data_IF_527727412831
#
_entry.id   IF_527727412831
#
_cell.length_a   1.000
_cell.length_b   1.000
_cell.length_c   1.000
_cell.angle_alpha   90.00
_cell.angle_beta   90.00
_cell.angle_gamma   90.00
#
_symmetry.space_group_name_H-M   'P 1'
#
loop_
_entity.id
_entity.type
_entity.pdbx_description
1 polymer ?
#
# COMPACT_ATOMS: atom_id res chain seq x y z
N UNK A 1 -9.12 0.70 -9.82
CA UNK A 1 -8.90 2.30 -9.29
C UNK A 1 -8.53 1.81 -8.15
N UNK A 2 -7.67 3.62 -7.76
CA UNK A 2 -6.32 3.20 -6.69
C UNK A 2 -7.03 4.23 -5.85
N UNK A 3 -6.85 4.13 -4.26
CA UNK A 3 -7.07 4.81 -3.35
C UNK A 3 -5.97 4.98 -2.36
N UNK A 4 -5.61 6.13 -1.90
CA UNK A 4 -4.22 6.41 -1.91
C UNK A 4 -4.78 6.53 -0.10
N UNK A 5 -3.52 6.63 1.12
CA UNK A 5 -3.69 7.36 2.67
C UNK A 5 -5.10 6.78 2.59
N UNK A 6 -5.23 8.02 3.78
CA UNK A 6 -7.24 8.00 4.43
C UNK A 6 -8.22 7.78 3.06
N UNK A 7 -8.07 7.73 2.05
CA UNK A 7 -8.86 7.49 1.08
C UNK A 7 -9.22 5.83 1.15
N UNK A 8 -8.19 4.97 1.40
CA UNK A 8 -8.27 3.58 1.68
C UNK A 8 -9.50 2.97 2.58
N UNK A 9 -9.67 3.75 3.64
CA UNK A 9 -10.74 4.28 5.46
C UNK A 9 -11.94 3.51 4.53
N UNK A 10 -12.55 4.42 3.62
CA UNK A 10 -14.12 4.78 3.44
C UNK A 10 -14.17 3.75 2.53
N UNK A 11 -13.43 2.58 2.24
CA UNK A 11 -13.65 1.28 1.51
C UNK A 11 -14.04 0.62 2.00
N UNK A 12 -13.80 0.69 3.83
CA UNK A 12 -14.46 -1.00 4.89
C UNK A 12 -15.83 -0.40 4.75
N UNK A 13 -16.37 -0.80 6.07
CA UNK A 13 -17.09 -0.85 7.28
C UNK A 13 -18.04 0.28 7.81
N UNK A 14 -16.89 0.71 8.38
CA UNK A 14 -17.11 2.13 9.00
C UNK A 14 -15.19 2.41 9.18
N UNK A 15 -15.46 4.01 9.42
CA UNK A 15 -13.96 4.65 10.30
C UNK A 15 -14.75 5.12 11.20
N UNK A 16 -13.94 4.82 12.50
CA UNK A 16 -13.85 5.91 13.94
C UNK A 16 -13.00 6.51 14.23
N UNK A 17 -13.45 8.03 13.96
CA UNK A 17 -12.15 8.74 14.30
C UNK A 17 -11.85 8.89 15.75
N UNK A 18 -11.25 9.99 16.13
CA UNK A 18 -10.12 10.06 17.32
C UNK A 18 -11.41 10.77 18.40
N UNK A 19 -12.17 11.36 18.19
CA UNK A 19 -13.18 11.40 19.18
C UNK A 19 -14.05 10.43 19.40
N UNK A 20 -13.95 9.18 18.70
CA UNK A 20 -15.09 8.13 18.84
C UNK A 20 -16.10 8.05 17.90
N UNK A 21 -16.19 9.67 16.82
CA UNK A 21 -17.66 9.52 16.27
C UNK A 21 -17.81 8.08 15.02
N UNK A 22 -18.38 8.00 14.85
CA UNK A 22 -18.51 6.80 14.13
C UNK A 22 -19.30 7.21 12.84
N UNK A 23 -18.47 6.82 11.57
CA UNK A 23 -19.25 6.94 10.06
C UNK A 23 -18.95 5.46 9.24
N UNK A 24 -20.36 5.94 8.89
CA UNK A 24 -20.69 4.52 7.75
C UNK A 24 -19.32 4.29 6.96
N UNK A 25 -18.66 3.58 5.91
CA UNK A 25 -17.90 3.52 4.99
C UNK A 25 -18.94 2.37 3.79
N UNK A 26 -17.92 2.66 2.82
CA UNK A 26 -18.69 2.06 1.30
C UNK A 26 -19.16 0.81 1.49
N UNK A 27 -18.86 0.03 2.00
CA UNK A 27 -18.59 -1.74 2.37
C UNK A 27 -17.88 -2.30 0.80
N UNK A 28 -17.15 -1.80 0.42
CA UNK A 28 -16.20 -2.48 -0.56
C UNK A 28 -15.78 -3.67 0.24
N UNK A 29 -14.92 -3.48 1.19
CA UNK A 29 -14.54 -4.87 2.02
C UNK A 29 -14.90 -4.96 2.99
N UNK A 30 -15.02 -5.69 4.37
CA UNK A 30 -15.25 -6.01 5.30
C UNK A 30 -14.35 -5.88 6.51
N UNK A 31 -13.72 -4.67 6.35
CA UNK A 31 -13.18 -4.03 7.46
C UNK A 31 -13.52 -2.98 8.20
N UNK A 32 -12.40 -2.76 9.19
CA UNK A 32 -12.81 -1.21 10.09
C UNK A 32 -11.43 -0.17 10.62
N UNK A 33 -11.88 1.02 10.30
CA UNK A 33 -10.72 2.01 10.61
C UNK A 33 -11.07 2.19 11.55
N UNK A 34 -9.72 2.64 13.23
CA UNK A 34 -9.92 3.33 14.15
C UNK A 34 -8.96 3.77 14.12
N UNK A 35 -9.42 5.40 14.27
CA UNK A 35 -8.11 6.26 14.45
C UNK A 35 -7.50 6.36 16.07
N UNK A 36 -6.73 6.19 16.14
CA UNK A 36 -6.11 6.07 17.77
C UNK A 36 -5.32 7.35 17.95
N UNK A 37 -4.26 7.26 18.74
CA UNK A 37 -3.60 8.67 19.38
C UNK A 37 -2.30 8.09 19.06
N UNK A 38 -1.53 7.04 18.80
CA UNK A 38 -0.04 6.06 18.52
C UNK A 38 -0.58 6.91 17.11
N UNK A 39 0.90 7.22 16.54
CA UNK A 39 1.45 7.41 14.87
C UNK A 39 2.04 6.22 14.35
N UNK A 40 1.91 5.82 13.65
CA UNK A 40 2.98 4.87 12.45
C UNK A 40 3.37 5.99 11.62
N UNK A 41 4.78 6.30 11.71
CA UNK A 41 5.90 6.77 11.28
C UNK A 41 6.60 6.00 10.53
N UNK A 42 7.21 6.33 9.27
CA UNK A 42 8.43 5.28 8.90
C UNK A 42 7.94 4.87 7.15
N UNK A 43 9.49 4.31 7.00
CA UNK A 43 9.51 3.50 5.83
C UNK A 43 8.84 2.28 5.87
N UNK A 44 8.56 1.74 4.50
CA UNK A 44 7.82 0.59 4.44
C UNK A 44 8.51 -0.01 3.39
N UNK A 45 8.80 -1.52 3.51
CA UNK A 45 9.11 -2.35 2.60
C UNK A 45 8.43 -3.46 2.50
N UNK A 46 7.89 -4.45 1.50
CA UNK A 46 7.26 -5.29 1.44
C UNK A 46 6.81 -5.96 0.08
N UNK A 47 6.47 -7.19 0.46
CA UNK A 47 5.77 -7.67 -1.01
C UNK A 47 4.53 -8.18 -1.44
N UNK A 48 4.61 -8.12 -2.35
CA UNK A 48 2.77 -7.92 -3.06
C UNK A 48 3.17 -9.47 -3.53
N UNK A 49 1.87 -9.96 -3.61
CA UNK A 49 1.70 -11.24 -4.36
C UNK A 49 0.92 -10.98 -6.28
N UNK A 50 1.43 -10.01 -6.14
CA UNK A 50 0.97 -9.43 -7.67
C UNK A 50 2.14 -9.25 -9.27
N UNK A 51 3.41 -9.39 -8.51
CA UNK A 51 4.48 -9.92 -9.18
C UNK A 51 5.99 -9.26 -7.72
N UNK A 52 7.25 -10.23 -8.34
CA UNK A 52 7.99 -10.52 -7.66
C UNK A 52 8.77 -9.30 -6.95
N UNK A 53 9.04 -8.19 -7.86
CA UNK A 53 9.74 -6.51 -7.24
C UNK A 53 8.77 -6.71 -5.86
N UNK A 54 9.63 -5.82 -4.88
CA UNK A 54 9.05 -5.48 -3.53
C UNK A 54 8.08 -3.37 -3.65
N UNK A 55 7.17 -3.51 -2.92
CA UNK A 55 6.57 -2.57 -2.79
C UNK A 55 7.31 -1.09 -1.55
N UNK A 56 7.35 -0.27 -2.05
CA UNK A 56 8.15 0.89 -1.09
C UNK A 56 7.33 1.81 -0.90
N UNK A 57 7.62 2.40 0.02
CA UNK A 57 6.57 3.41 0.87
C UNK A 57 7.04 4.48 1.62
N UNK A 58 5.81 5.42 2.30
CA UNK A 58 6.15 5.65 4.01
C UNK A 58 4.68 5.64 3.86
N UNK A 59 4.43 5.28 5.34
CA UNK A 59 3.35 5.42 6.41
C UNK A 59 3.69 6.70 7.24
N UNK A 60 2.04 7.50 7.21
CA UNK A 60 2.49 8.30 8.32
C UNK A 60 0.60 8.41 8.58
N UNK A 61 0.01 7.30 9.06
CA UNK A 61 -1.41 7.11 10.10
C UNK A 61 -1.16 7.14 11.57
N UNK A 62 -2.27 7.53 11.62
CA UNK A 62 -3.21 7.26 13.39
C UNK A 62 -3.50 6.23 13.34
N UNK A 63 -4.37 5.25 12.18
CA UNK A 63 -5.26 4.64 11.66
C UNK A 63 -5.12 2.97 11.79
N UNK A 64 -5.65 2.15 12.92
CA UNK A 64 -5.53 0.53 12.87
C UNK A 64 -6.76 0.42 11.52
N UNK A 65 -6.05 -0.54 10.79
CA UNK A 65 -7.24 -1.39 9.57
C UNK A 65 -7.62 -2.58 10.42
N UNK A 66 -8.52 -2.85 10.72
CA UNK A 66 -8.41 -4.24 11.29
C UNK A 66 -9.97 -5.33 10.61
N UNK A 67 -9.78 -6.23 10.14
CA UNK A 67 -10.50 -7.76 9.34
C UNK A 67 -10.24 -7.36 7.68
N UNK A 68 -8.77 -7.06 7.52
CA UNK A 68 -8.84 -7.27 6.24
C UNK A 68 -8.30 -8.18 5.83
N UNK A 69 -8.61 -9.07 4.79
CA UNK A 69 -8.25 -10.43 4.33
C UNK A 69 -7.67 -10.51 2.99
N UNK A 70 -7.46 -9.92 2.63
CA UNK A 70 -6.64 -9.64 0.79
C UNK A 70 -5.90 -8.12 0.68
N UNK A 71 -4.91 -8.39 1.22
CA UNK A 71 -4.19 -7.03 1.74
C UNK A 71 -3.44 -6.60 0.01
N UNK A 72 -2.83 -5.38 -0.05
CA UNK A 72 -2.35 -4.86 -1.20
C UNK A 72 -0.58 -5.76 -1.09
N UNK A 73 -0.13 -5.22 0.14
CA UNK A 73 1.41 -5.97 0.43
C UNK A 73 0.93 -7.26 1.32
N UNK A 74 1.01 -8.71 1.04
CA UNK A 74 0.77 -9.84 1.85
C UNK A 74 1.62 -9.94 2.88
N UNK A 75 3.13 -8.92 2.86
CA UNK A 75 3.87 -9.00 4.53
C UNK A 75 5.10 -8.04 3.69
N UNK A 76 5.03 -6.73 5.40
CA UNK A 76 6.37 -6.37 5.76
C UNK A 76 7.52 -6.79 5.79
N UNK A 77 8.33 -6.55 5.71
CA UNK A 77 9.87 -6.48 5.68
C UNK A 77 10.20 -5.54 6.76
N UNK A 78 10.08 -4.05 6.79
CA UNK A 78 10.12 -2.61 7.53
C UNK A 78 8.59 -2.27 7.08
N UNK A 79 8.44 -1.72 8.00
CA UNK A 79 7.27 -0.82 8.90
C UNK A 79 6.17 -1.36 9.53
N UNK A 80 4.83 -0.73 9.62
CA UNK A 80 4.03 -0.84 10.34
C UNK A 80 2.91 -1.32 9.20
N UNK A 81 2.31 -2.84 9.59
CA UNK A 81 1.07 -2.66 8.49
C UNK A 81 -0.28 -1.79 9.04
N UNK A 82 -1.29 -2.77 8.34
CA UNK A 82 -2.92 -2.36 8.77
C UNK A 82 -3.02 -2.44 10.35
N UNK A 83 -2.32 -3.60 11.09
CA UNK A 83 -2.60 -4.00 12.05
C UNK A 83 -1.76 -4.06 13.20
N UNK A 84 -0.55 -4.20 12.85
CA UNK A 84 0.82 -4.73 13.31
C UNK A 84 2.03 -4.19 12.86
N UNK A 85 3.17 -3.95 13.54
CA UNK A 85 4.72 -4.01 12.49
C UNK A 85 5.13 -5.17 11.96
N UNK A 86 5.36 -5.22 11.11
CA UNK A 86 6.00 -6.53 9.96
C UNK A 86 4.41 -6.71 9.53
N UNK A 87 3.57 -6.40 9.32
CA UNK A 87 2.44 -7.28 9.26
C UNK A 87 1.86 -6.54 8.00
N UNK A 88 0.77 -7.46 7.20
CA UNK A 88 0.23 -7.12 5.37
C UNK A 88 -0.06 -5.91 5.85
N UNK A 89 -0.40 -4.97 4.56
CA UNK A 89 -0.39 -3.58 4.06
C UNK A 89 -1.42 -3.26 3.13
N UNK A 90 -2.41 -2.46 3.08
CA UNK A 90 -3.39 -2.21 2.64
C UNK A 90 -4.54 -3.04 1.86
N UNK A 91 -5.32 -2.83 0.99
CA UNK A 91 -6.40 -3.75 0.85
C UNK A 91 -6.75 -3.68 -0.68
N UNK A 92 -6.84 -4.83 -1.35
CA UNK A 92 -7.74 -5.14 -2.83
C UNK A 92 -8.44 -6.33 -2.42
N UNK A 93 -9.34 -6.01 -3.81
CA UNK A 93 -10.47 -6.76 -3.99
C UNK A 93 -10.58 -6.78 -5.56
N UNK A 94 -10.03 -7.43 -6.43
CA UNK A 94 -9.98 -7.24 -7.93
C UNK A 94 -9.35 -5.86 -8.74
N UNK A 95 -9.87 -5.58 -9.11
CA UNK A 95 -9.02 -3.92 -9.90
C UNK A 95 -9.07 -3.19 -9.30
N UNK A 96 -9.60 -3.02 -7.51
CA UNK A 96 -9.69 -2.24 -6.21
C UNK A 96 -7.95 -2.38 -5.89
N UNK A 97 -7.26 -1.24 -5.87
CA UNK A 97 -5.77 -1.23 -5.24
C UNK A 97 -6.25 -0.03 -4.31
N UNK A 98 -5.65 -0.27 -3.03
CA UNK A 98 -5.67 0.75 -1.65
C UNK A 98 -4.29 0.33 -0.48
N UNK A 99 -3.92 1.54 -0.06
CA UNK A 99 -2.87 1.15 0.73
C UNK A 99 -2.96 2.90 1.64
N UNK A 100 -2.43 2.75 2.74
CA UNK A 100 -2.37 3.57 4.07
C UNK A 100 -1.10 4.30 3.54
N UNK A 101 -0.10 3.94 2.63
CA UNK A 101 1.17 4.36 1.94
C UNK A 101 0.69 6.11 1.55
N UNK A 102 1.74 6.81 1.83
CA UNK A 102 1.67 8.11 1.41
C UNK A 102 2.45 8.60 0.40
N UNK A 103 2.54 9.52 -0.40
CA UNK A 103 3.69 10.13 -1.07
C UNK A 103 2.70 9.66 -2.47
N UNK A 104 3.65 9.51 -4.06
CA UNK A 104 2.78 9.30 -5.23
C UNK A 104 3.25 7.61 -5.74
N UNK A 105 2.37 6.74 -4.49
CA UNK A 105 2.77 5.41 -4.90
C UNK A 105 2.67 4.61 -5.92
N UNK A 106 2.38 5.36 -7.16
CA UNK A 106 2.21 4.44 -8.07
C UNK A 106 3.61 4.60 -9.25
N UNK A 107 4.36 6.51 -8.81
CA UNK A 107 5.75 6.55 -9.38
C UNK A 107 6.88 6.09 -8.72
N UNK A 108 6.85 5.70 -7.13
CA UNK A 108 7.58 5.05 -6.65
C UNK A 108 7.39 3.61 -6.50
N UNK A 109 6.56 3.43 -7.13
CA UNK A 109 6.41 1.59 -7.66
C UNK A 109 5.82 1.67 -8.94
N UNK A 110 6.99 1.64 -10.07
CA UNK A 110 6.80 1.12 -11.20
C UNK A 110 5.99 -0.47 -11.43
N UNK A 111 6.32 -1.18 -10.97
CA UNK A 111 5.80 -2.38 -10.86
C UNK A 111 4.45 -2.29 -10.81
N UNK A 112 4.42 -1.81 -9.80
CA UNK A 112 2.77 -1.23 -9.46
C UNK A 112 1.85 -0.68 -10.54
N UNK A 113 2.47 0.51 -11.08
CA UNK A 113 2.20 1.26 -11.97
C UNK A 113 1.60 0.29 -13.06
N UNK A 114 2.44 -0.05 -13.77
CA UNK A 114 2.52 -1.40 -14.89
C UNK A 114 1.18 -2.39 -14.70
N UNK A 115 0.68 -3.19 -13.00
CA UNK A 115 0.02 -3.61 -12.76
C UNK A 115 -1.13 -2.82 -12.88
N UNK A 116 -1.11 -1.93 -12.48
CA UNK A 116 -2.94 -0.67 -12.66
C UNK A 116 -3.31 -0.66 -14.56
N UNK A 117 -1.77 -0.32 -14.80
CA UNK A 117 -2.26 0.24 -16.44
C UNK A 117 -2.91 -1.32 -17.06
N UNK A 118 -2.19 -2.28 -16.74
CA UNK A 118 -2.10 -3.23 -17.57
C UNK A 118 -3.96 -4.03 -16.56
N UNK A 119 -4.70 -3.80 -15.84
CA UNK A 119 -5.65 -3.96 -15.09
C UNK A 119 -6.87 -3.11 -15.75
N UNK A 120 -6.44 -1.59 -16.44
CA UNK A 120 -7.27 -0.68 -17.26
C UNK A 120 -7.45 -1.21 -18.56
N UNK A 121 -6.06 -2.14 -18.91
CA UNK A 121 -6.80 -2.34 -20.67
C UNK A 121 -7.45 -3.61 -20.31
N UNK A 122 -7.44 -4.20 -19.93
CA UNK A 122 -7.92 -5.73 -19.41
C UNK A 122 -9.24 -5.31 -19.36
N UNK A 123 -9.48 -4.73 -18.82
CA UNK A 123 -11.26 -4.08 -18.27
C UNK A 123 -11.47 -3.79 -19.59
N UNK A 124 -10.95 -3.05 -20.19
CA UNK A 124 -11.48 -2.49 -21.46
C UNK A 124 -11.47 -3.58 -22.84
N UNK A 125 -10.76 -4.47 -22.79
CA UNK A 125 -10.51 -5.60 -23.55
C UNK A 125 -9.56 -5.03 -24.75
N UNK A 126 -8.78 -4.11 -24.39
CA UNK A 126 -7.66 -3.50 -24.95
C UNK A 126 -6.57 -4.17 -24.95
N UNK A 127 -5.65 -4.21 -26.47
CA UNK A 127 -3.86 -4.83 -26.09
C UNK A 127 -3.15 -3.42 -25.03
N UNK A 128 -2.54 -4.35 -24.74
CA UNK A 128 -1.76 -3.20 -23.02
C UNK A 128 -0.54 -3.14 -24.63
N UNK A 129 -0.68 -1.75 -24.87
CA UNK A 129 0.53 -1.22 -25.74
C UNK A 129 1.61 -1.16 -25.29
N UNK A 130 3.14 -1.61 -25.97
CA UNK A 130 4.58 -1.69 -25.01
C UNK A 130 4.69 -0.32 -24.49
N UNK A 131 4.97 0.21 -23.16
CA UNK A 131 5.07 0.96 -22.09
C UNK A 131 6.14 2.13 -22.52
N UNK A 132 6.54 3.02 -22.32
CA UNK A 132 7.66 3.57 -22.41
C UNK A 132 8.69 3.20 -21.09
N UNK A 133 9.37 2.97 -21.28
CA UNK A 133 10.47 3.27 -19.90
C UNK A 133 11.02 4.35 -19.44
N UNK A 134 10.55 5.27 -18.31
CA UNK A 134 11.36 6.01 -17.73
C UNK A 134 12.43 5.78 -17.05
N UNK A 135 14.01 5.95 -17.58
CA UNK A 135 14.77 5.59 -16.76
C UNK A 135 15.23 5.97 -15.35
N UNK A 136 14.70 7.26 -15.19
CA UNK A 136 14.95 7.74 -14.28
C UNK A 136 14.32 7.14 -13.08
N UNK A 137 12.83 7.01 -13.28
CA UNK A 137 11.71 6.16 -12.23
C UNK A 137 12.35 4.69 -11.74
N UNK A 138 13.11 4.21 -12.95
CA UNK A 138 14.07 2.61 -12.71
C UNK A 138 14.93 2.67 -11.82
N UNK A 139 15.54 3.85 -12.05
CA UNK A 139 16.62 4.07 -11.23
C UNK A 139 16.42 4.81 -9.55
N UNK A 140 15.46 5.36 -9.48
CA UNK A 140 15.08 6.39 -8.23
C UNK A 140 14.51 4.83 -7.52
N UNK A 141 13.54 3.99 -8.06
CA UNK A 141 13.20 2.93 -7.45
C UNK A 141 14.00 1.91 -7.29
N UNK A 142 15.01 1.84 -8.24
CA UNK A 142 16.06 0.73 -7.56
C UNK A 142 16.93 1.18 -6.53
N UNK A 143 17.16 2.24 -6.63
CA UNK A 143 17.68 3.20 -5.18
C UNK A 143 17.21 3.33 -3.63
N UNK A 144 15.57 3.55 -3.78
CA UNK A 144 15.17 3.00 -3.30
C UNK A 144 14.98 2.00 -2.45
N UNK A 145 14.66 0.86 -3.42
CA UNK A 145 14.59 -0.25 -2.62
C UNK A 145 15.92 -0.59 -2.02
N UNK A 146 17.34 -0.55 -2.68
CA UNK A 146 18.71 -0.54 -2.07
C UNK A 146 18.80 -0.18 -0.47
N UNK A 147 18.39 1.13 -0.64
CA UNK A 147 18.82 1.64 0.56
C UNK A 147 17.98 1.14 2.03
N UNK A 148 16.60 0.57 1.17
CA UNK A 148 16.22 0.42 2.42
C UNK A 148 15.94 -1.13 3.24
N UNK A 149 16.61 -2.35 1.97
CA UNK A 149 17.11 -3.04 2.43
C UNK A 149 18.65 -3.01 2.77
N UNK A 150 19.59 -1.94 3.04
CA UNK A 150 20.95 -1.80 3.48
C UNK A 150 20.34 -1.23 5.15
N UNK A 151 19.36 -0.54 5.05
CA UNK A 151 18.58 -0.35 6.30
C UNK A 151 18.22 -1.32 7.75
N UNK A 152 17.40 -2.42 6.80
CA UNK A 152 17.35 -3.38 7.29
C UNK A 152 17.91 -5.07 7.85
N UNK A 153 19.26 -4.99 6.78
CA UNK A 153 20.41 -5.68 7.41
C UNK A 153 21.03 -4.73 8.54
N UNK A 154 21.45 -3.70 8.04
CA UNK A 154 21.89 -2.97 9.67
C UNK A 154 21.10 -3.11 10.97
N UNK A 155 20.03 -2.83 10.99
CA UNK A 155 18.85 -3.17 11.76
C UNK A 155 18.86 -4.67 12.81
N UNK A 156 19.24 -5.31 12.36
CA UNK A 156 19.34 -7.01 12.19
C UNK A 156 20.87 -7.61 12.54
N UNK A 157 21.69 -6.34 12.71
CA UNK A 157 23.11 -6.58 13.02
C UNK A 157 22.85 -6.26 14.75
N UNK A 158 22.20 -5.74 14.90
CA UNK A 158 22.18 -5.51 16.72
C UNK A 158 20.98 -5.75 17.45
#
# INVERSE_FOLDING_TARGET
>A
MLFCGTAMQMLGQSVTDSAGKYYMGLRVGAFSSQQGKKRFVGDVYGHTDLYEEPVVGFMNSCTLVSGIVTPLVTKLALGYGNEKEQGPEGFRKNNVFASELTGPLLVKNPPLLRHVISAIYNRRGEELPELPIYRMEEEAYATACRELLARLEADKAH
#
